data_IF_050190584994
#
_entry.id   IF_050190584994
#
_cell.length_a   1.000
_cell.length_b   1.000
_cell.length_c   1.000
_cell.angle_alpha   90.00
_cell.angle_beta   90.00
_cell.angle_gamma   90.00
#
_symmetry.space_group_name_H-M   'P 1'
#
loop_
_entity.id
_entity.type
_entity.pdbx_description
1 polymer ?
#
# COMPACT_ATOMS: atom_id res chain seq x y z
N UNK A 1 -20.46 -7.07 -22.10
CA UNK A 1 -19.43 -7.24 -20.78
C UNK A 1 -19.79 -5.99 -19.86
N UNK A 2 -20.73 -6.30 -18.79
CA UNK A 2 -21.11 -5.30 -17.57
C UNK A 2 -19.94 -5.05 -16.40
N UNK A 3 -18.85 -4.35 -17.25
CA UNK A 3 -17.93 -3.90 -16.73
C UNK A 3 -17.51 -3.55 -15.44
N UNK A 4 -18.99 -2.46 -14.32
CA UNK A 4 -18.78 -2.45 -13.03
C UNK A 4 -18.94 -3.26 -12.62
N UNK A 5 -20.21 -4.31 -12.80
CA UNK A 5 -20.73 -5.86 -11.93
C UNK A 5 -19.16 -6.45 -11.98
N UNK A 6 -18.46 -7.25 -13.29
CA UNK A 6 -17.09 -7.70 -13.16
C UNK A 6 -16.20 -7.13 -12.36
N UNK A 7 -16.00 -5.82 -12.29
CA UNK A 7 -15.06 -5.25 -11.48
C UNK A 7 -15.65 -5.46 -10.10
N UNK A 8 -16.94 -5.37 -9.57
CA UNK A 8 -17.28 -5.46 -8.43
C UNK A 8 -17.08 -6.88 -7.73
N UNK A 9 -17.47 -7.66 -8.76
CA UNK A 9 -16.99 -9.15 -8.40
C UNK A 9 -15.66 -9.50 -7.98
N UNK A 10 -14.75 -9.16 -8.71
CA UNK A 10 -13.31 -9.38 -8.72
C UNK A 10 -12.69 -8.87 -7.56
N UNK A 11 -13.12 -7.22 -7.21
CA UNK A 11 -12.92 -6.96 -5.95
C UNK A 11 -13.00 -8.09 -4.33
N UNK A 12 -14.61 -8.36 -4.48
CA UNK A 12 -14.98 -9.89 -3.42
C UNK A 12 -14.45 -11.08 -3.55
N UNK A 13 -13.77 -11.31 -4.65
CA UNK A 13 -12.94 -12.52 -5.08
C UNK A 13 -11.76 -11.89 -4.50
N UNK A 14 -11.10 -11.24 -4.32
CA UNK A 14 -9.62 -10.73 -3.85
C UNK A 14 -10.09 -10.81 -2.77
N UNK A 15 -10.82 -9.63 -2.36
CA UNK A 15 -10.65 -9.65 -0.59
C UNK A 15 -11.55 -10.59 0.22
N UNK A 16 -12.14 -11.87 -0.04
CA UNK A 16 -12.43 -13.26 0.46
C UNK A 16 -10.66 -13.99 0.81
N UNK A 17 -10.33 -14.10 -0.74
CA UNK A 17 -9.13 -14.65 -0.73
C UNK A 17 -7.91 -14.40 0.17
N UNK A 18 -7.58 -12.75 0.35
CA UNK A 18 -6.49 -12.06 0.88
C UNK A 18 -7.05 -12.61 2.08
N UNK A 19 -8.20 -12.36 3.00
CA UNK A 19 -8.68 -12.55 4.64
C UNK A 19 -8.69 -13.48 4.24
N UNK A 20 -8.79 -14.96 3.91
CA UNK A 20 -8.60 -16.41 3.36
C UNK A 20 -6.96 -16.61 4.11
N UNK A 21 -6.32 -15.84 3.12
CA UNK A 21 -4.15 -16.31 3.51
C UNK A 21 -4.24 -15.56 4.46
N UNK A 22 -4.74 -14.47 5.06
CA UNK A 22 -4.31 -13.66 6.28
C UNK A 22 -4.76 -14.70 7.60
N UNK A 23 -5.94 -15.28 7.35
CA UNK A 23 -6.11 -15.83 8.62
C UNK A 23 -5.96 -17.15 8.60
N UNK A 24 -5.13 -17.73 7.44
CA UNK A 24 -4.64 -19.29 7.33
C UNK A 24 -3.24 -18.87 8.15
N UNK A 25 -2.33 -17.96 7.37
CA UNK A 25 -1.11 -17.57 8.54
C UNK A 25 -0.94 -17.00 9.39
N UNK A 26 -2.06 -16.54 9.99
CA UNK A 26 -2.17 -16.06 11.80
C UNK A 26 -2.12 -17.48 12.63
N UNK A 27 -3.02 -18.29 11.83
CA UNK A 27 -2.89 -20.05 12.44
C UNK A 27 -2.05 -20.44 12.11
N UNK A 28 -0.15 -20.05 11.98
CA UNK A 28 0.64 -21.02 11.79
C UNK A 28 1.05 -20.46 13.65
N UNK A 29 2.45 -21.82 13.83
CA UNK A 29 2.81 -21.33 15.20
C UNK A 29 3.68 -20.06 14.96
N UNK A 30 4.56 -19.44 15.92
CA UNK A 30 5.22 -18.15 16.15
C UNK A 30 6.17 -18.55 15.35
N UNK A 31 7.14 -19.84 15.25
CA UNK A 31 8.42 -19.84 14.32
C UNK A 31 8.06 -19.95 13.44
N UNK A 32 7.33 -20.48 12.52
CA UNK A 32 6.85 -20.24 11.05
C UNK A 32 6.49 -18.84 10.79
N UNK A 33 5.57 -17.99 11.39
CA UNK A 33 5.07 -16.74 11.12
C UNK A 33 6.76 -15.93 10.90
N UNK A 34 7.11 -15.72 11.92
CA UNK A 34 8.70 -15.09 12.05
C UNK A 34 9.63 -15.72 10.70
N UNK A 35 9.89 -17.50 10.70
CA UNK A 35 10.34 -17.77 9.03
C UNK A 35 10.03 -17.11 8.14
N UNK A 36 8.20 -16.79 7.50
CA UNK A 36 7.52 -16.32 6.76
C UNK A 36 8.03 -14.22 6.87
N UNK A 37 8.74 -14.17 7.97
CA UNK A 37 8.61 -12.51 7.89
C UNK A 37 7.37 -11.52 8.17
N UNK A 38 6.00 -12.71 8.75
CA UNK A 38 4.90 -11.71 8.87
C UNK A 38 4.64 -11.88 10.26
N UNK A 39 5.73 -12.10 10.99
CA UNK A 39 5.70 -11.84 12.70
C UNK A 39 7.19 -11.53 13.12
N UNK A 40 7.17 -11.45 13.81
CA UNK A 40 8.75 -11.17 14.80
C UNK A 40 7.94 -11.39 16.19
N UNK A 41 9.13 -12.37 16.66
CA UNK A 41 9.34 -12.12 18.30
C UNK A 41 10.47 -12.07 19.17
N UNK A 42 10.40 -12.01 20.16
CA UNK A 42 11.60 -11.94 21.35
C UNK A 42 12.29 -10.63 21.17
N UNK A 43 10.97 -9.45 21.09
CA UNK A 43 11.50 -8.06 20.92
C UNK A 43 11.86 -7.45 21.91
N UNK A 44 13.03 -6.70 21.91
CA UNK A 44 13.19 -5.43 22.89
C UNK A 44 12.12 -4.24 22.50
N UNK A 45 11.82 -3.50 23.41
CA UNK A 45 11.28 -2.43 23.35
C UNK A 45 11.36 -1.31 24.31
N UNK A 46 11.78 -0.06 23.68
CA UNK A 46 11.65 0.94 24.29
C UNK A 46 10.09 2.24 24.17
N UNK A 47 9.45 2.43 24.88
CA UNK A 47 8.41 3.51 24.36
C UNK A 47 9.27 4.71 24.87
N UNK A 48 8.79 5.90 24.27
CA UNK A 48 8.66 7.55 24.29
C UNK A 48 7.14 7.36 24.63
N UNK A 49 7.50 8.11 25.64
CA UNK A 49 6.06 8.41 26.40
C UNK A 49 6.00 9.81 26.45
N UNK A 50 4.52 10.28 26.28
CA UNK A 50 3.82 11.34 27.23
C UNK A 50 2.59 11.06 28.19
N UNK A 51 3.27 11.08 29.42
CA UNK A 51 2.84 10.77 30.57
C UNK A 51 2.81 9.58 30.48
N UNK A 52 1.32 8.55 30.04
CA UNK A 52 1.01 7.28 29.94
C UNK A 52 0.89 6.56 28.22
N UNK A 53 0.77 8.16 27.16
CA UNK A 53 0.58 7.86 25.89
C UNK A 53 1.62 7.70 25.44
N UNK A 54 1.61 6.82 24.78
CA UNK A 54 2.85 6.14 23.65
C UNK A 54 2.76 7.14 22.63
N UNK A 55 4.07 7.87 22.52
CA UNK A 55 4.28 8.59 21.16
C UNK A 55 5.21 7.92 20.05
N UNK A 56 5.89 6.99 20.45
CA UNK A 56 6.86 5.90 19.93
C UNK A 56 7.13 4.63 20.08
N UNK A 57 7.89 3.86 19.87
CA UNK A 57 8.15 2.40 20.40
C UNK A 57 9.53 2.19 19.10
N UNK A 58 10.30 2.20 19.89
CA UNK A 58 11.69 1.61 19.04
C UNK A 58 11.81 0.22 19.90
N UNK A 59 11.70 -0.19 18.70
CA UNK A 59 12.04 -1.56 18.71
C UNK A 59 13.24 -1.91 18.54
N UNK A 60 14.27 -3.32 19.40
CA UNK A 60 15.35 -2.84 19.02
C UNK A 60 15.45 -4.84 18.79
N UNK A 61 16.16 -4.78 17.28
CA UNK A 61 16.20 -6.35 16.96
C UNK A 61 17.37 -6.77 16.10
N UNK A 62 18.21 -7.78 16.38
CA UNK A 62 19.48 -8.28 16.29
C UNK A 62 19.56 -8.65 14.41
N UNK A 63 18.35 -8.77 13.86
CA UNK A 63 18.20 -8.62 12.80
C UNK A 63 16.87 -8.84 12.04
N UNK A 64 16.67 -7.78 11.32
CA UNK A 64 15.54 -7.77 10.73
C UNK A 64 14.99 -8.78 9.83
N UNK A 65 14.34 -9.66 9.71
CA UNK A 65 14.24 -10.70 8.35
C UNK A 65 12.43 -10.57 7.97
N UNK A 66 12.34 -9.67 8.61
CA UNK A 66 10.33 -9.36 8.54
C UNK A 66 10.39 -8.70 6.89
N UNK A 67 9.05 -8.47 7.19
CA UNK A 67 8.55 -7.89 5.29
C UNK A 67 8.37 -6.78 5.79
N UNK A 68 8.38 -5.81 7.05
CA UNK A 68 8.10 -4.90 7.77
C UNK A 68 8.25 -3.71 6.81
N UNK A 69 8.01 -2.71 6.04
CA UNK A 69 8.28 -1.62 5.45
C UNK A 69 8.13 -0.38 6.04
N UNK A 70 8.50 0.54 5.80
CA UNK A 70 8.00 2.16 6.64
C UNK A 70 6.51 2.51 5.71
N UNK A 71 5.96 2.50 6.51
CA UNK A 71 3.95 2.86 6.04
C UNK A 71 3.48 1.73 6.42
N UNK A 72 4.19 0.69 6.86
CA UNK A 72 3.52 -0.91 6.73
C UNK A 72 2.79 -0.64 8.66
N UNK A 73 1.26 -1.36 8.41
CA UNK A 73 0.89 -0.89 9.54
C UNK A 73 0.81 -3.09 10.58
N UNK A 74 1.53 -2.75 11.93
CA UNK A 74 1.68 -3.43 12.72
C UNK A 74 0.38 -3.79 13.99
N UNK A 75 0.70 -5.27 14.82
CA UNK A 75 0.37 -4.90 15.99
C UNK A 75 1.82 -4.92 16.65
N UNK A 76 1.89 -4.69 17.57
CA UNK A 76 2.53 -4.67 18.76
C UNK A 76 2.20 -5.23 19.99
N UNK A 77 2.50 -6.25 20.64
CA UNK A 77 1.65 -7.05 21.87
C UNK A 77 3.18 -7.57 22.75
N UNK A 78 2.14 -7.82 23.51
CA UNK A 78 2.77 -8.42 25.17
C UNK A 78 2.46 -8.71 25.73
N UNK A 79 1.95 -10.21 25.85
CA UNK A 79 0.49 -11.00 26.88
C UNK A 79 -0.61 -10.02 26.54
N UNK A 80 -1.10 -9.38 27.20
CA UNK A 80 -2.41 -8.84 27.47
C UNK A 80 -2.31 -7.23 26.39
N UNK A 81 -0.76 -6.70 26.40
CA UNK A 81 -0.71 -5.49 25.85
C UNK A 81 -1.02 -5.88 23.89
N UNK A 82 -1.45 -4.55 23.95
CA UNK A 82 -1.87 -4.63 22.46
C UNK A 82 -2.09 -3.47 21.98
N UNK A 83 -1.07 -2.73 20.86
CA UNK A 83 -0.84 -1.30 20.27
C UNK A 83 -0.69 -1.53 18.64
N UNK A 84 -2.39 -0.88 17.56
CA UNK A 84 -1.65 -1.07 16.52
C UNK A 84 -0.98 0.30 16.09
N UNK A 85 0.12 -0.09 15.46
CA UNK A 85 0.66 1.16 15.15
C UNK A 85 1.32 0.64 13.72
N UNK A 86 2.00 2.23 13.11
CA UNK A 86 2.83 1.84 11.63
C UNK A 86 3.94 1.91 11.90
N UNK A 87 4.69 1.28 11.28
CA UNK A 87 6.16 1.36 10.98
C UNK A 87 6.79 2.52 10.43
N UNK A 88 7.17 3.78 11.22
CA UNK A 88 7.53 5.44 10.85
C UNK A 88 8.97 5.21 10.10
N UNK A 89 9.93 4.24 11.00
CA UNK A 89 10.93 3.94 10.12
C UNK A 89 11.45 2.49 10.08
N UNK A 90 12.09 2.14 9.15
CA UNK A 90 13.10 0.49 9.20
C UNK A 90 13.94 0.66 8.93
N UNK A 91 15.18 -0.13 9.84
CA UNK A 91 16.45 -0.45 9.59
C UNK A 91 16.86 -2.09 9.39
N UNK A 92 18.21 -2.19 9.47
CA UNK A 92 18.40 -3.48 9.70
C UNK A 92 18.58 -4.13 11.31
N UNK A 93 18.31 -3.30 12.28
CA UNK A 93 18.62 -3.41 13.43
C UNK A 93 17.83 -2.81 15.11
N UNK A 94 16.53 -2.01 14.06
CA UNK A 94 15.95 -1.09 14.68
C UNK A 94 14.67 -0.66 13.51
N UNK A 95 13.54 -0.77 14.60
CA UNK A 95 12.67 -0.13 13.80
C UNK A 95 11.70 1.34 14.36
N UNK A 96 10.89 1.99 13.94
CA UNK A 96 10.42 3.23 14.84
C UNK A 96 9.13 2.94 14.83
N UNK A 97 8.10 2.32 15.64
CA UNK A 97 6.82 2.58 15.53
C UNK A 97 5.82 3.84 15.98
N UNK A 98 5.05 4.22 15.36
CA UNK A 98 4.03 5.32 15.86
C UNK A 98 2.88 5.00 15.95
N UNK A 99 1.80 5.46 16.58
CA UNK A 99 0.52 4.96 16.72
C UNK A 99 0.23 5.72 15.55
N UNK A 100 -0.63 4.99 15.00
CA UNK A 100 -1.59 5.88 13.77
C UNK A 100 -2.54 6.49 14.15
N UNK A 101 -2.81 7.74 13.27
CA UNK A 101 -4.32 8.68 13.32
C UNK A 101 -5.25 8.00 14.24
N UNK A 102 -6.59 7.16 13.79
CA UNK A 102 -7.09 6.80 14.43
C UNK A 102 -6.89 5.70 15.43
N UNK A 103 -5.85 4.78 16.22
CA UNK A 103 -6.03 4.36 16.76
C UNK A 103 -4.88 4.96 18.05
N UNK A 104 -4.46 6.10 18.14
CA UNK A 104 -3.81 7.14 18.99
C UNK A 104 -4.46 6.77 20.53
N UNK A 105 -5.20 7.12 20.35
CA UNK A 105 -6.50 6.75 21.64
C UNK A 105 -6.46 5.58 22.49
N UNK A 106 -6.09 4.57 22.13
CA UNK A 106 -5.76 3.11 22.71
C UNK A 106 -4.58 2.67 22.75
N UNK A 107 -3.52 3.80 22.31
CA UNK A 107 -1.50 3.63 22.74
C UNK A 107 -1.43 4.00 24.05
N UNK A 108 -2.00 3.43 25.17
CA UNK A 108 -1.82 3.72 26.38
C UNK A 108 -0.92 2.40 27.25
N UNK A 109 -0.24 3.07 27.96
CA UNK A 109 0.37 2.18 29.49
C UNK A 109 -0.45 2.56 30.44
N UNK A 110 -0.95 1.27 31.28
CA UNK A 110 -1.73 1.13 32.34
C UNK A 110 -0.27 1.80 33.72
N UNK A 111 0.80 1.28 33.50
CA UNK A 111 1.78 1.28 34.12
C UNK A 111 3.10 2.05 33.54
N UNK A 112 4.12 2.70 34.14
CA UNK A 112 5.05 2.97 33.25
C UNK A 112 6.06 2.13 33.74
N UNK A 113 6.17 0.95 34.37
CA UNK A 113 6.61 -0.37 34.55
C UNK A 113 5.88 -1.22 33.44
N UNK A 114 6.41 -1.37 32.58
CA UNK A 114 6.01 -2.16 31.32
C UNK A 114 7.37 -3.40 30.92
N UNK A 115 6.99 -4.45 30.72
CA UNK A 115 8.35 -5.33 30.11
C UNK A 115 8.84 -5.16 29.27
N UNK A 116 10.17 -5.04 29.34
CA UNK A 116 10.92 -4.31 27.87
C UNK A 116 11.39 -5.53 26.93
N UNK A 117 11.16 -6.77 27.59
CA UNK A 117 11.56 -7.66 26.73
C UNK A 117 10.08 -8.96 26.10
N UNK A 118 10.49 -9.63 25.24
CA UNK A 118 9.04 -11.08 24.91
C UNK A 118 8.31 -10.14 23.96
N UNK A 119 8.77 -8.97 23.64
CA UNK A 119 7.35 -8.58 23.00
C UNK A 119 7.54 -8.85 21.23
N UNK A 120 6.11 -8.99 20.44
CA UNK A 120 5.87 -9.70 19.57
C UNK A 120 5.40 -8.32 18.48
N UNK A 121 5.74 -8.66 16.91
CA UNK A 121 5.59 -7.65 15.95
C UNK A 121 4.30 -8.67 14.93
N UNK A 122 3.17 -8.37 14.56
CA UNK A 122 2.81 -9.42 13.75
C UNK A 122 2.21 -8.46 12.78
N UNK A 123 2.00 -9.29 11.74
CA UNK A 123 0.84 -7.51 10.55
C UNK A 123 -0.31 -8.10 10.73
N UNK A 124 -0.99 -6.82 10.73
CA UNK A 124 -2.43 -6.69 10.36
C UNK A 124 -3.02 -6.64 9.16
N UNK A 125 -4.36 -7.16 8.90
CA UNK A 125 -5.23 -7.23 8.04
C UNK A 125 -5.52 -5.83 7.25
N UNK A 126 -4.98 -5.06 6.63
CA UNK A 126 -5.30 -4.09 6.00
C UNK A 126 -5.96 -4.10 4.73
N UNK A 127 -7.57 -3.25 4.77
CA UNK A 127 -8.29 -3.27 3.41
C UNK A 127 -8.67 -1.98 3.07
N UNK A 128 -7.23 -1.36 3.21
CA UNK A 128 -7.44 0.00 2.38
C UNK A 128 -7.25 0.14 0.93
N UNK A 129 -6.69 -1.10 0.31
CA UNK A 129 -6.61 -1.35 -1.14
C UNK A 129 -8.16 -1.56 -1.48
N UNK A 130 -8.64 -2.79 -0.69
CA UNK A 130 -10.26 -2.97 -1.40
C UNK A 130 -11.18 -2.11 -1.02
N UNK A 131 -10.85 -0.75 0.09
CA UNK A 131 -11.86 0.06 0.06
C UNK A 131 -11.82 1.19 -0.92
N UNK A 132 -10.76 1.52 -1.23
CA UNK A 132 -10.24 2.25 -2.46
C UNK A 132 -11.06 2.07 -3.97
N UNK A 133 -11.14 0.61 -3.98
CA UNK A 133 -11.15 -0.53 -4.95
C UNK A 133 -13.08 0.19 -5.23
N UNK A 134 -13.93 -0.25 -3.70
CA UNK A 134 -15.28 -0.23 -3.55
C UNK A 134 -15.34 1.26 -3.70
N UNK A 135 -14.53 2.13 -3.31
CA UNK A 135 -15.38 3.71 -3.56
C UNK A 135 -15.10 3.97 -4.92
N UNK A 136 -14.19 3.80 -5.58
CA UNK A 136 -14.25 3.83 -6.90
C UNK A 136 -15.54 2.57 -8.26
N UNK A 137 -15.98 1.79 -7.31
CA UNK A 137 -17.00 0.97 -7.96
C UNK A 137 -18.28 2.07 -7.92
N UNK A 138 -18.49 2.60 -6.54
CA UNK A 138 -19.66 3.42 -6.21
C UNK A 138 -19.70 4.62 -6.57
N UNK A 139 -18.55 5.21 -6.91
CA UNK A 139 -17.73 6.37 -7.70
C UNK A 139 -18.72 5.87 -9.13
N UNK A 140 -18.20 5.50 -9.90
CA UNK A 140 -18.52 4.90 -10.75
C UNK A 140 -20.05 4.68 -11.24
N UNK A 141 -21.04 3.46 -10.59
CA UNK A 141 -22.12 3.60 -9.64
C UNK A 141 -22.93 4.43 -10.03
N UNK A 142 -22.21 5.76 -9.72
CA UNK A 142 -23.46 6.99 -9.18
C UNK A 142 -22.81 8.27 -10.82
N UNK A 143 -22.29 7.81 -11.58
CA UNK A 143 -21.69 8.50 -12.02
C UNK A 143 -21.69 8.38 -13.70
N UNK A 144 -22.76 7.97 -14.59
CA UNK A 144 -23.12 7.53 -15.58
C UNK A 144 -22.45 8.00 -16.52
N UNK A 145 -22.11 9.25 -16.62
CA UNK A 145 -21.33 9.71 -18.17
C UNK A 145 -19.78 8.94 -17.98
N UNK A 146 -18.70 8.84 -16.65
CA UNK A 146 -17.58 8.03 -16.41
C UNK A 146 -17.64 6.70 -16.75
N UNK A 147 -18.49 6.23 -16.32
CA UNK A 147 -19.37 5.02 -16.48
C UNK A 147 -19.00 4.35 -18.33
N UNK A 148 -20.22 4.97 -18.69
CA UNK A 148 -19.83 5.29 -20.30
C UNK A 148 -18.28 4.79 -20.93
N UNK A 149 -17.36 6.00 -20.39
CA UNK A 149 -16.56 6.31 -21.01
C UNK A 149 -15.52 5.03 -20.46
N UNK A 150 -15.50 4.83 -19.05
CA UNK A 150 -14.51 3.53 -19.01
C UNK A 150 -15.18 2.16 -19.75
N UNK A 151 -16.36 1.77 -19.90
CA UNK A 151 -17.09 0.62 -20.80
C UNK A 151 -16.59 0.72 -22.11
N UNK A 152 -16.58 1.84 -22.78
CA UNK A 152 -16.61 2.10 -24.11
C UNK A 152 -14.91 1.88 -24.08
N UNK A 153 -14.19 2.35 -23.13
CA UNK A 153 -12.74 1.81 -23.53
C UNK A 153 -11.87 0.46 -23.14
N UNK A 154 -12.63 -0.32 -22.23
CA UNK A 154 -12.47 -1.59 -21.72
C UNK A 154 -13.10 -2.85 -23.05
N UNK A 155 -14.09 -2.28 -23.47
CA UNK A 155 -14.70 -3.25 -24.49
C UNK A 155 -14.31 -2.95 -26.27
N UNK A 156 -13.48 -1.82 -26.33
CA UNK A 156 -12.62 -1.76 -27.31
C UNK A 156 -13.65 -0.71 -28.09
N UNK A 157 -14.60 0.33 -27.83
CA UNK A 157 -15.74 0.90 -28.26
C UNK A 157 -15.03 2.42 -28.44
N UNK A 158 -13.90 2.40 -27.54
CA UNK A 158 -13.23 4.02 -27.68
C UNK A 158 -12.39 4.07 -28.93
N UNK A 159 -12.42 5.42 -29.64
CA UNK A 159 -11.27 6.19 -30.78
C UNK A 159 -11.05 7.15 -30.30
N UNK A 160 -9.80 7.58 -30.53
CA UNK A 160 -8.58 8.61 -30.10
C UNK A 160 -9.29 9.39 -31.82
N UNK A 161 -9.17 10.45 -31.21
CA UNK A 161 -8.50 11.59 -32.59
C UNK A 161 -7.63 12.25 -32.10
N UNK A 162 -7.31 12.99 -32.95
CA UNK A 162 -5.59 13.16 -33.19
C UNK A 162 -5.80 14.93 -33.32
N UNK A 163 -4.83 15.68 -32.58
CA UNK A 163 -4.48 16.77 -32.52
C UNK A 163 -3.15 16.83 -33.50
N UNK A 164 -2.88 18.04 -33.78
CA UNK A 164 -1.59 18.69 -34.56
C UNK A 164 -0.86 19.44 -33.90
N UNK A 165 -0.61 19.35 -32.44
CA UNK A 165 0.56 20.09 -31.38
C UNK A 165 1.72 19.29 -31.92
N UNK A 166 3.05 20.36 -32.41
CA UNK A 166 4.00 20.29 -32.60
C UNK A 166 5.20 20.54 -31.87
N UNK A 167 5.44 19.87 -30.62
CA UNK A 167 6.51 20.04 -29.48
C UNK A 167 7.63 19.30 -29.50
N UNK A 168 8.76 19.15 -28.99
CA UNK A 168 9.66 18.50 -29.12
C UNK A 168 10.44 18.99 -28.03
N UNK A 169 11.22 17.86 -26.88
CA UNK A 169 11.99 17.99 -25.80
C UNK A 169 13.32 17.38 -26.00
N UNK A 170 14.70 18.77 -26.15
CA UNK A 170 15.95 18.28 -26.40
C UNK A 170 16.21 17.28 -25.78
N UNK A 171 15.64 16.83 -24.47
CA UNK A 171 15.88 16.05 -23.47
C UNK A 171 16.08 14.81 -23.52
N UNK A 172 14.98 14.46 -24.56
CA UNK A 172 14.64 13.25 -25.11
C UNK A 172 15.06 12.61 -26.16
N UNK A 173 15.04 11.30 -26.56
CA UNK A 173 15.40 10.80 -27.46
C UNK A 173 14.22 10.37 -28.71
N UNK A 174 14.61 10.32 -29.65
CA UNK A 174 14.01 9.82 -30.93
C UNK A 174 12.24 9.54 -30.31
N UNK A 175 12.23 8.30 -29.67
CA UNK A 175 11.38 7.40 -29.39
C UNK A 175 10.36 7.62 -28.26
N UNK A 176 11.05 8.80 -27.50
CA UNK A 176 10.60 9.01 -26.05
C UNK A 176 9.99 10.63 -26.53
N UNK A 177 10.43 11.07 -28.08
CA UNK A 177 9.79 12.48 -28.53
C UNK A 177 8.41 12.11 -28.94
N UNK A 178 8.57 10.76 -29.56
CA UNK A 178 7.22 10.19 -30.71
C UNK A 178 6.41 10.17 -29.61
N UNK A 179 6.46 9.33 -28.49
CA UNK A 179 5.49 8.89 -27.39
C UNK A 179 5.00 9.77 -26.74
N UNK A 180 5.64 11.29 -26.17
CA UNK A 180 5.15 12.11 -26.25
C UNK A 180 4.06 13.11 -26.80
N UNK A 181 4.52 13.15 -28.08
CA UNK A 181 3.92 13.74 -29.10
C UNK A 181 3.15 12.78 -29.00
N UNK A 182 2.35 12.10 -29.26
CA UNK A 182 1.23 10.45 -29.62
C UNK A 182 0.44 11.19 -28.16
N UNK A 183 1.28 11.35 -27.21
CA UNK A 183 0.30 11.48 -25.96
C UNK A 183 -0.57 12.41 -25.71
N UNK A 184 0.62 13.97 -26.05
CA UNK A 184 -0.13 15.07 -25.73
C UNK A 184 -1.42 15.81 -26.96
N UNK A 185 -0.91 14.31 -28.15
CA UNK A 185 -2.03 14.96 -29.78
C UNK A 185 -3.39 13.80 -29.39
N UNK A 186 -3.38 13.11 -28.24
CA UNK A 186 -4.39 12.05 -28.09
C UNK A 186 -5.73 12.58 -27.69
N UNK A 187 -6.62 12.46 -28.33
CA UNK A 187 -7.87 12.84 -27.24
C UNK A 187 -8.22 11.92 -26.01
N UNK A 188 -8.62 10.82 -26.37
CA UNK A 188 -9.02 9.80 -24.72
C UNK A 188 -7.84 9.09 -23.94
N UNK A 189 -7.33 8.55 -24.84
CA UNK A 189 -5.84 7.77 -24.59
C UNK A 189 -4.66 7.25 -25.07
N UNK A 190 -3.90 7.61 -24.47
CA UNK A 190 -2.18 6.56 -24.95
C UNK A 190 -1.34 5.90 -24.10
N UNK A 191 -1.23 4.86 -25.35
CA UNK A 191 -0.53 3.42 -24.35
C UNK A 191 0.90 4.24 -24.71
N UNK A 192 1.68 4.30 -23.77
CA UNK A 192 3.25 3.85 -23.74
C UNK A 192 4.00 2.91 -23.17
N UNK A 193 4.33 2.08 -24.14
CA UNK A 193 4.83 1.00 -23.48
C UNK A 193 6.96 0.76 -23.32
N UNK A 194 7.21 1.20 -21.75
CA UNK A 194 8.85 1.21 -22.33
C UNK A 194 9.31 -0.18 -21.68
N UNK A 195 10.08 -0.66 -22.36
CA UNK A 195 10.78 -2.00 -22.27
C UNK A 195 11.81 -1.55 -20.39
N UNK A 196 12.39 -2.34 -20.30
CA UNK A 196 13.65 -2.21 -19.13
C UNK A 196 14.48 -1.15 -19.51
N UNK A 197 15.31 -0.51 -18.91
CA UNK A 197 16.55 0.53 -19.41
C UNK A 197 15.78 1.92 -20.10
N UNK A 198 14.69 1.65 -20.48
CA UNK A 198 14.36 2.61 -22.04
C UNK A 198 13.73 4.17 -21.35
N UNK A 199 14.04 3.98 -20.17
CA UNK A 199 13.98 5.77 -19.15
C UNK A 199 12.11 6.00 -19.69
N UNK A 200 11.37 5.17 -19.14
CA UNK A 200 10.44 5.68 -18.81
C UNK A 200 9.57 6.78 -18.09
N UNK A 201 10.69 6.79 -16.78
CA UNK A 201 10.20 7.49 -15.95
C UNK A 201 10.38 9.25 -16.14
N UNK A 202 11.44 9.30 -17.36
CA UNK A 202 12.40 10.36 -18.10
C UNK A 202 11.24 10.91 -19.11
N UNK A 203 10.45 9.86 -19.29
CA UNK A 203 9.41 10.26 -20.80
C UNK A 203 8.13 11.08 -20.07
N UNK A 204 8.04 10.38 -19.43
CA UNK A 204 6.67 11.11 -18.47
C UNK A 204 6.91 11.99 -17.79
N UNK A 205 8.09 12.26 -16.89
CA UNK A 205 8.40 13.25 -15.76
C UNK A 205 8.89 14.71 -16.83
N UNK A 206 9.02 14.83 -17.90
CA UNK A 206 9.68 16.03 -18.53
C UNK A 206 8.55 17.09 -17.88
N UNK A 207 9.82 18.60 -17.87
CA UNK A 207 8.96 19.54 -17.31
C UNK A 207 8.96 20.22 -18.44
#
# INVERSE_FOLDING_TARGET
MDVLKEFQEAIEIEYKKNLEEFNEQMKLPIDERVAKGVSMSNLKVEFELDNKNIKSAKIICENNISKFKEGSSVILSNGNLRFKMDVFEDSADDFILKPNDWDSQYCYLSSLDYPQNNWEISSVHTDISTKMLRNTASYLENHSEDLDRVERFLNGKAQNTYSNFSEKEDSLNDSQNLAYLDAINVSDFCLIQGPPGTGKTTTIANK
#
